data_IF_058334894605
#
_entry.id   IF_058334894605
#
_cell.length_a   1.000
_cell.length_b   1.000
_cell.length_c   1.000
_cell.angle_alpha   90.00
_cell.angle_beta   90.00
_cell.angle_gamma   90.00
#
_symmetry.space_group_name_H-M   'P 1'
#
loop_
_entity.id
_entity.type
_entity.pdbx_description
1 polymer ?
#
# COMPACT_ATOMS: atom_id res chain seq x y z
N UNK A 1 14.65 -4.68 -5.29
CA UNK A 1 15.19 -4.95 -4.53
C UNK A 1 15.19 -3.75 -3.51
N UNK A 2 14.06 -4.48 -2.75
CA UNK A 2 13.52 -3.31 -1.51
C UNK A 2 14.12 -2.97 -0.24
N UNK A 3 14.48 -2.07 0.61
CA UNK A 3 15.29 -2.04 1.76
C UNK A 3 13.81 -2.35 2.63
N UNK A 4 14.31 -3.64 3.51
CA UNK A 4 13.39 -4.20 4.68
C UNK A 4 13.74 -4.02 6.27
N UNK A 5 15.19 -3.01 6.10
CA UNK A 5 16.08 -2.66 7.25
C UNK A 5 14.72 -2.27 8.44
N UNK A 6 13.78 -1.30 8.38
CA UNK A 6 12.65 -1.23 9.38
C UNK A 6 12.03 -2.14 9.91
N UNK A 7 12.04 -3.25 9.42
CA UNK A 7 11.36 -4.43 9.95
C UNK A 7 12.32 -5.52 11.43
N UNK A 8 13.56 -4.62 11.06
CA UNK A 8 14.38 -4.77 12.77
C UNK A 8 14.19 -4.56 13.82
N UNK A 9 13.88 -3.09 13.69
CA UNK A 9 13.13 -2.54 15.26
C UNK A 9 11.80 -2.62 15.45
N UNK A 10 10.72 -3.21 15.07
CA UNK A 10 9.66 -3.70 15.33
C UNK A 10 9.38 -4.22 16.53
N UNK A 11 10.18 -4.46 16.97
CA UNK A 11 10.25 -5.21 18.29
C UNK A 11 10.29 -4.11 19.49
N UNK A 12 11.12 -3.08 19.29
CA UNK A 12 11.66 -1.72 20.02
C UNK A 12 10.49 -0.94 19.94
N UNK A 13 9.89 -1.09 18.38
CA UNK A 13 8.72 -0.08 18.52
C UNK A 13 7.20 -0.33 19.25
N UNK A 14 7.01 -1.60 19.11
CA UNK A 14 6.08 -1.90 20.09
C UNK A 14 6.08 -1.94 21.82
N UNK A 15 7.55 -2.43 22.21
CA UNK A 15 7.97 -2.03 23.11
C UNK A 15 7.77 -0.57 23.96
N UNK A 16 7.77 0.16 23.12
CA UNK A 16 7.98 1.98 23.33
C UNK A 16 6.35 2.44 23.30
N UNK A 17 5.44 2.05 22.71
CA UNK A 17 4.06 2.05 22.31
C UNK A 17 3.86 2.69 21.29
N UNK A 18 4.94 2.76 19.95
CA UNK A 18 5.34 3.52 18.92
C UNK A 18 4.38 2.29 17.68
N UNK A 19 3.43 3.17 16.90
CA UNK A 19 2.80 3.04 15.95
C UNK A 19 3.86 3.02 14.65
N UNK A 20 3.86 1.72 13.92
CA UNK A 20 4.30 2.22 12.39
C UNK A 20 3.53 2.33 11.58
N UNK A 21 3.30 2.65 10.32
CA UNK A 21 2.42 3.35 9.31
C UNK A 21 3.04 3.04 8.45
N UNK A 22 2.72 2.80 7.46
CA UNK A 22 3.30 3.03 5.85
C UNK A 22 3.08 4.27 5.03
N UNK A 23 3.92 4.69 4.74
CA UNK A 23 3.90 6.07 4.25
C UNK A 23 3.65 6.40 2.94
N UNK A 24 3.86 4.99 1.95
CA UNK A 24 3.62 4.54 0.30
C UNK A 24 2.05 3.37 0.31
N UNK A 25 1.29 3.71 1.26
CA UNK A 25 -0.03 2.94 0.87
C UNK A 25 -0.40 2.58 -0.22
N UNK A 26 0.01 3.24 -1.32
CA UNK A 26 -0.40 3.16 -2.75
C UNK A 26 -0.03 2.82 -3.76
N UNK A 27 1.66 2.45 -3.27
CA UNK A 27 2.46 1.47 -3.74
C UNK A 27 2.36 2.17 -5.13
N UNK A 28 2.93 3.43 -5.30
CA UNK A 28 2.99 4.06 -6.61
C UNK A 28 1.84 3.57 -7.83
N UNK A 29 0.52 4.14 -7.47
CA UNK A 29 -0.41 3.44 -8.51
C UNK A 29 -1.13 2.03 -8.44
N UNK A 30 -0.05 1.13 -7.87
CA UNK A 30 -0.75 -0.37 -7.77
C UNK A 30 -1.71 -0.53 -7.36
N UNK A 31 -2.07 0.39 -6.23
CA UNK A 31 -3.41 -0.39 -5.82
C UNK A 31 -4.58 1.35 -5.54
N UNK A 32 -4.21 1.62 -7.02
CA UNK A 32 -5.25 2.94 -7.57
C UNK A 32 -6.22 2.15 -8.73
N UNK A 33 -7.08 2.80 -8.80
CA UNK A 33 -8.42 1.94 -10.76
C UNK A 33 -7.05 2.92 -11.55
N UNK A 34 -6.36 3.76 -11.71
CA UNK A 34 -5.62 4.08 -12.71
C UNK A 34 -4.43 3.40 -12.96
N UNK A 35 -3.72 2.11 -11.75
CA UNK A 35 -3.07 1.53 -12.04
C UNK A 35 -1.74 1.99 -12.41
N UNK A 36 -0.38 1.21 -11.74
CA UNK A 36 1.18 1.84 -11.74
C UNK A 36 1.18 2.27 -13.31
N UNK A 37 2.07 3.03 -13.48
CA UNK A 37 2.90 3.39 -14.76
C UNK A 37 3.64 2.79 -15.36
N UNK A 38 3.94 2.87 -16.98
CA UNK A 38 4.04 1.55 -17.36
C UNK A 38 5.67 1.39 -17.25
N UNK A 39 6.35 2.19 -16.97
CA UNK A 39 7.77 1.77 -15.76
C UNK A 39 7.81 1.38 -15.06
N UNK A 40 6.73 1.04 -13.90
CA UNK A 40 6.66 0.68 -12.67
C UNK A 40 7.44 -0.68 -12.78
N UNK A 41 8.72 -0.77 -11.65
CA UNK A 41 9.19 -1.85 -11.57
C UNK A 41 8.37 -3.22 -10.88
N UNK A 42 7.66 -3.45 -10.74
CA UNK A 42 6.91 -4.54 -10.36
C UNK A 42 6.60 -5.72 -11.38
N UNK A 43 6.51 -6.47 -11.13
CA UNK A 43 6.10 -7.61 -12.14
C UNK A 43 5.12 -7.47 -12.60
N UNK A 44 5.05 -8.11 -13.54
CA UNK A 44 3.30 -8.24 -14.56
C UNK A 44 2.16 -8.46 -13.22
N UNK A 45 2.88 -10.12 -12.92
CA UNK A 45 1.66 -10.73 -11.95
C UNK A 45 1.62 -10.22 -10.99
N UNK A 46 2.52 -9.26 -9.91
CA UNK A 46 2.08 -8.17 -8.72
C UNK A 46 1.22 -7.04 -9.33
N UNK A 47 1.53 -7.02 -10.57
CA UNK A 47 0.61 -5.84 -10.70
C UNK A 47 -0.76 -5.99 -11.44
N UNK A 48 -1.41 -7.47 -11.71
CA UNK A 48 -2.37 -8.34 -11.89
C UNK A 48 -3.05 -8.57 -10.84
N UNK A 49 -2.62 -8.61 -9.39
CA UNK A 49 -3.07 -8.95 -8.49
C UNK A 49 -3.59 -7.75 -7.66
N UNK A 50 -2.51 -7.10 -7.68
CA UNK A 50 -2.93 -5.81 -7.27
C UNK A 50 -4.22 -5.03 -7.71
N UNK A 51 -4.12 -4.75 -9.19
CA UNK A 51 -5.21 -4.61 -9.41
C UNK A 51 -6.60 -5.17 -9.43
N UNK A 52 -6.32 -6.35 -9.02
CA UNK A 52 -7.48 -7.50 -8.99
C UNK A 52 -8.23 -7.05 -7.15
N UNK A 53 -7.14 -7.20 -6.32
CA UNK A 53 -7.47 -6.26 -5.10
C UNK A 53 -8.37 -4.95 -4.62
N UNK A 54 -7.76 -4.13 -5.62
CA UNK A 54 -8.34 -2.76 -5.66
C UNK A 54 -9.52 -3.19 -6.45
N UNK A 55 -10.70 -3.64 -7.32
CA UNK A 55 -11.72 -4.30 -8.03
C UNK A 55 -12.40 -4.84 -6.70
N UNK A 56 -11.76 -5.94 -5.58
CA UNK A 56 -12.28 -6.33 -4.68
C UNK A 56 -12.95 -5.14 -3.71
N UNK A 57 -12.26 -4.21 -3.23
CA UNK A 57 -12.14 -3.53 -2.28
C UNK A 57 -12.94 -2.70 -3.00
N UNK A 58 -13.06 -2.27 -4.24
CA UNK A 58 -14.38 -1.29 -4.42
C UNK A 58 -15.53 -1.74 -4.47
N UNK A 59 -15.64 -2.55 -4.57
CA UNK A 59 -17.09 -3.52 -4.71
C UNK A 59 -17.78 -3.56 -3.31
N UNK A 60 -16.63 -4.09 -2.44
CA UNK A 60 -17.15 -4.33 -0.99
C UNK A 60 -16.78 -3.05 0.08
N UNK A 61 -18.57 -3.12 1.12
CA UNK A 61 -18.81 -2.50 1.55
C UNK A 61 -18.14 -1.57 2.59
N UNK A 62 -17.88 -3.35 2.97
CA UNK A 62 -16.95 -3.23 4.43
C UNK A 62 -15.57 -2.91 4.29
N UNK A 63 -14.71 -2.61 3.10
CA UNK A 63 -13.59 -2.26 3.03
C UNK A 63 -13.03 -0.45 2.72
N UNK A 64 -14.27 0.31 3.18
CA UNK A 64 -14.48 1.35 2.85
C UNK A 64 -13.59 2.31 4.00
N UNK A 65 -13.11 1.53 5.39
CA UNK A 65 -12.84 2.10 5.84
C UNK A 65 -11.09 2.70 6.28
N UNK A 66 -10.43 2.44 4.86
CA UNK A 66 -9.26 2.96 4.95
C UNK A 66 -8.82 4.14 4.03
N UNK A 67 -9.99 5.25 4.27
CA UNK A 67 -9.78 6.70 3.64
C UNK A 67 -7.90 7.03 3.50
N UNK A 68 -7.22 6.17 2.72
CA UNK A 68 -6.25 6.80 2.56
C UNK A 68 -5.82 8.08 1.03
N UNK A 69 -7.19 8.01 0.34
CA UNK A 69 -7.06 9.25 -0.45
C UNK A 69 -6.43 10.82 -0.10
N UNK A 70 -7.33 10.53 1.59
CA UNK A 70 -6.75 12.36 2.20
C UNK A 70 -5.44 12.89 2.22
N UNK A 71 -4.74 12.08 1.87
CA UNK A 71 -2.60 12.57 2.63
C UNK A 71 -2.08 12.95 0.86
N UNK A 72 -2.62 12.74 0.05
CA UNK A 72 -2.23 13.23 -1.41
C UNK A 72 -2.79 14.15 -1.78
N UNK A 73 -3.73 14.50 -1.30
CA UNK A 73 -4.10 16.10 -2.07
C UNK A 73 -3.26 17.19 -1.59
N UNK A 74 -1.83 17.59 -2.34
CA UNK A 74 -1.31 18.97 -2.58
C UNK A 74 -2.32 19.78 -4.05
#
# INVERSE_FOLDING_TARGET
MNDNSVGEFTFLFQDKGIGILNGSPLSMGLLTEQGPPPWHPAPDFIKEATLAATHYCMVCDDCKSLDIESSVQR
#
